data_IF_756747357301
#
_entry.id   IF_756747357301
#
_cell.length_a   1.000
_cell.length_b   1.000
_cell.length_c   1.000
_cell.angle_alpha   90.00
_cell.angle_beta   90.00
_cell.angle_gamma   90.00
#
_symmetry.space_group_name_H-M   'P 1'
#
loop_
_entity.id
_entity.type
_entity.pdbx_description
1 polymer ?
#
# COMPACT_ATOMS: atom_id res chain seq x y z
N UNK A 1 5.35 -10.62 11.01
CA UNK A 1 4.41 -11.45 10.10
C UNK A 1 3.24 -10.52 9.60
N UNK A 2 3.30 -10.43 8.05
CA UNK A 2 1.88 -9.41 7.49
C UNK A 2 1.05 -10.21 7.30
N UNK A 3 0.18 -10.21 8.30
CA UNK A 3 -1.27 -10.91 8.30
C UNK A 3 -2.40 -9.79 7.13
N UNK A 4 -2.37 -10.40 6.09
CA UNK A 4 -3.53 -10.64 4.97
C UNK A 4 -4.28 -11.20 5.26
N UNK A 5 -5.46 -11.57 5.98
CA UNK A 5 -6.48 -12.44 6.08
C UNK A 5 -7.18 -12.66 4.44
N UNK A 6 -6.67 -13.69 4.01
CA UNK A 6 -7.05 -14.22 2.40
C UNK A 6 -8.36 -14.47 2.49
N UNK A 7 -9.16 -13.61 2.33
CA UNK A 7 -10.66 -13.90 2.03
C UNK A 7 -10.74 -14.42 0.93
N UNK A 8 -10.95 -15.59 0.42
CA UNK A 8 -11.02 -16.38 -0.68
C UNK A 8 -12.37 -16.45 -1.98
N UNK A 9 -13.21 -15.45 -1.25
CA UNK A 9 -14.78 -15.22 -2.13
C UNK A 9 -14.40 -14.15 -2.65
N UNK A 10 -13.85 -12.97 -1.98
CA UNK A 10 -13.66 -11.88 -3.22
C UNK A 10 -12.31 -11.12 -2.56
N UNK A 11 -11.37 -11.65 -3.76
CA UNK A 11 -10.07 -11.29 -3.99
C UNK A 11 -9.90 -9.98 -3.77
N UNK A 12 -8.29 -9.71 -3.76
CA UNK A 12 -8.39 -7.73 -3.57
C UNK A 12 -8.19 -7.80 -4.95
N UNK A 13 -8.46 -6.12 -5.26
CA UNK A 13 -7.98 -5.55 -6.76
C UNK A 13 -6.30 -5.08 -6.91
N UNK A 14 -5.64 -5.89 -7.46
CA UNK A 14 -4.55 -5.19 -8.21
C UNK A 14 -4.42 -4.73 -9.84
N UNK A 15 -4.01 -3.72 -9.21
CA UNK A 15 -3.32 -3.12 -10.72
C UNK A 15 -2.20 -3.82 -11.22
N UNK A 16 -2.11 -3.62 -12.82
CA UNK A 16 -0.77 -3.72 -13.06
C UNK A 16 -0.43 -2.41 -14.59
N UNK A 17 0.83 -2.45 -13.38
CA UNK A 17 1.41 -0.75 -13.67
C UNK A 17 2.73 -1.00 -14.17
N UNK A 18 2.96 0.52 -14.93
CA UNK A 18 4.34 0.34 -15.06
C UNK A 18 5.08 2.06 -14.70
N UNK A 19 5.96 1.51 -13.95
CA UNK A 19 7.03 2.53 -13.56
C UNK A 19 8.43 2.89 -14.45
N UNK A 20 8.20 4.42 -14.87
CA UNK A 20 8.88 5.00 -16.33
C UNK A 20 10.07 5.90 -15.86
N UNK A 21 11.13 5.21 -15.91
CA UNK A 21 12.40 6.35 -15.97
C UNK A 21 12.24 7.77 -16.92
N UNK A 22 12.15 8.85 -16.00
CA UNK A 22 11.72 10.34 -17.44
C UNK A 22 13.28 10.03 -18.24
N UNK A 23 14.47 10.20 -17.95
CA UNK A 23 15.77 9.85 -18.41
C UNK A 23 15.99 9.36 -19.58
N UNK A 24 15.62 7.64 -18.59
CA UNK A 24 15.89 6.54 -19.41
C UNK A 24 15.33 6.05 -20.29
N UNK A 25 14.12 6.13 -20.10
CA UNK A 25 12.49 5.41 -20.74
C UNK A 25 12.25 4.18 -20.59
N UNK A 26 12.74 3.91 -19.82
CA UNK A 26 13.16 1.99 -18.86
C UNK A 26 12.42 2.05 -18.17
N UNK A 27 11.41 0.61 -18.53
CA UNK A 27 9.74 0.33 -18.15
C UNK A 27 10.01 -0.97 -17.55
N UNK A 28 9.46 -0.40 -15.87
CA UNK A 28 9.75 -1.42 -14.87
C UNK A 28 8.31 -2.10 -14.45
N UNK A 29 7.97 -3.16 -15.03
CA UNK A 29 6.89 -3.82 -14.62
C UNK A 29 6.41 -4.10 -12.90
N UNK A 30 5.24 -3.45 -12.48
CA UNK A 30 4.65 -3.44 -10.99
C UNK A 30 3.02 -3.64 -10.80
N UNK A 31 3.34 -4.23 -9.66
CA UNK A 31 1.68 -4.77 -9.34
C UNK A 31 1.48 -3.81 -8.23
N UNK A 32 0.48 -2.65 -8.38
CA UNK A 32 -0.10 -2.20 -6.99
C UNK A 32 -1.49 -2.65 -6.55
N UNK A 33 -1.06 -2.95 -5.25
CA UNK A 33 -2.44 -3.23 -4.71
C UNK A 33 -3.62 -1.86 -4.33
N UNK A 34 -5.05 -1.97 -4.59
CA UNK A 34 -5.35 -0.86 -4.18
C UNK A 34 -6.30 -1.16 -2.85
N UNK A 35 -5.46 -0.43 -1.89
CA UNK A 35 -6.15 -0.51 -0.27
C UNK A 35 -6.27 0.76 0.81
N UNK A 36 -7.44 0.82 0.49
CA UNK A 36 -8.00 2.03 1.24
C UNK A 36 -7.92 1.88 3.06
N UNK A 37 -7.50 0.92 3.20
CA UNK A 37 -6.55 0.58 4.64
C UNK A 37 -5.59 0.93 5.24
N UNK A 38 -4.25 1.53 4.39
CA UNK A 38 -2.88 2.35 4.02
C UNK A 38 -3.06 3.22 3.95
N UNK A 39 -2.46 3.98 4.58
CA UNK A 39 -1.85 5.36 4.24
C UNK A 39 -1.11 5.68 3.05
N UNK A 40 -0.88 6.89 2.20
CA UNK A 40 0.10 7.02 1.19
C UNK A 40 0.22 6.33 0.39
N UNK A 41 1.39 6.67 -0.86
CA UNK A 41 1.35 5.36 -1.74
C UNK A 41 2.66 4.84 -1.31
N UNK A 42 2.72 3.61 -1.67
CA UNK A 42 4.16 2.92 -0.76
C UNK A 42 4.83 1.87 -1.80
N UNK A 43 5.85 2.09 -1.89
CA UNK A 43 6.58 1.17 -2.77
C UNK A 43 7.41 0.28 -1.55
N UNK A 44 8.02 -1.43 -2.30
CA UNK A 44 8.04 -2.45 -1.35
C UNK A 44 9.91 -1.97 -1.48
N UNK A 45 10.52 -1.88 -0.10
CA UNK A 45 11.97 -1.57 -0.55
C UNK A 45 13.13 -2.81 -0.86
N UNK A 46 12.52 -4.16 -0.96
CA UNK A 46 12.89 -5.05 -1.73
C UNK A 46 12.76 -4.82 -2.99
N UNK A 47 11.69 -4.47 -3.54
CA UNK A 47 11.45 -4.05 -5.31
C UNK A 47 12.41 -3.11 -5.60
N UNK A 48 12.47 -1.52 -4.69
CA UNK A 48 13.15 -0.55 -5.42
C UNK A 48 14.53 -0.84 -5.42
N UNK A 49 15.21 -1.44 -4.79
CA UNK A 49 16.88 -1.75 -4.45
C UNK A 49 16.81 -2.96 -5.52
N UNK A 50 15.69 -3.85 -6.27
CA UNK A 50 16.21 -4.72 -7.45
C UNK A 50 16.42 -3.64 -8.42
N UNK A 51 15.43 -3.29 -8.46
CA UNK A 51 15.16 -2.48 -9.56
C UNK A 51 16.53 -1.19 -9.85
N UNK A 52 17.23 -1.05 -8.33
CA UNK A 52 17.73 0.30 -8.44
C UNK A 52 17.23 1.52 -8.41
N UNK A 53 15.89 1.81 -7.86
CA UNK A 53 15.46 2.95 -7.72
C UNK A 53 16.30 4.06 -7.10
N UNK A 54 16.48 5.43 -7.54
CA UNK A 54 17.13 6.32 -6.59
C UNK A 54 15.89 6.21 -4.97
N UNK A 55 16.64 6.22 -4.52
CA UNK A 55 16.14 6.24 -2.90
C UNK A 55 16.33 7.89 -2.14
N UNK A 56 15.97 8.86 -1.59
CA UNK A 56 15.90 9.95 -1.28
C UNK A 56 16.09 9.42 0.73
N UNK A 57 16.43 10.12 1.31
CA UNK A 57 16.21 10.40 2.45
C UNK A 57 14.97 10.77 2.75
N UNK A 58 13.59 10.80 3.94
CA UNK A 58 12.79 11.72 4.42
C UNK A 58 13.49 12.75 5.54
N UNK A 59 13.41 14.01 5.24
CA UNK A 59 13.50 14.95 6.31
C UNK A 59 13.31 14.24 7.95
N UNK A 60 12.33 14.08 7.86
CA UNK A 60 11.68 13.57 9.27
C UNK A 60 10.47 11.81 9.34
N UNK A 61 12.13 10.80 9.31
CA UNK A 61 11.35 9.48 9.18
C UNK A 61 9.86 9.85 10.02
N UNK A 62 8.98 8.42 9.96
CA UNK A 62 7.87 8.35 10.50
C UNK A 62 7.64 6.79 10.71
N UNK A 63 7.14 6.13 12.01
CA UNK A 63 6.88 5.02 11.72
C UNK A 63 5.84 4.37 11.05
N UNK A 64 5.61 2.78 10.52
CA UNK A 64 4.52 2.47 10.02
C UNK A 64 4.15 1.20 10.86
N UNK A 65 2.70 1.27 10.90
CA UNK A 65 1.78 0.61 11.86
C UNK A 65 1.63 -0.21 10.96
N UNK A 66 1.61 -1.98 10.87
CA UNK A 66 0.54 -2.75 10.55
C UNK A 66 -0.96 -2.72 11.23
N UNK A 67 -1.85 -3.09 10.55
CA UNK A 67 -3.03 -3.60 11.02
C UNK A 67 -3.21 -4.23 12.31
N UNK A 68 -2.22 -5.49 12.75
CA UNK A 68 -2.39 -6.11 13.82
C UNK A 68 -1.52 -5.66 14.66
N UNK A 69 -1.49 -4.03 14.73
CA UNK A 69 -0.46 -3.86 15.38
C UNK A 69 1.11 -4.06 15.94
N UNK A 70 1.75 -5.06 14.86
CA UNK A 70 2.91 -5.81 14.74
C UNK A 70 3.44 -4.32 14.55
N UNK A 71 4.94 -4.34 14.09
CA UNK A 71 5.88 -3.53 13.98
C UNK A 71 6.17 -3.79 12.54
N UNK A 72 5.87 -3.07 11.61
CA UNK A 72 6.89 -3.20 10.39
C UNK A 72 8.33 -3.64 10.46
N UNK A 73 8.59 -4.94 9.72
CA UNK A 73 9.89 -5.26 9.63
C UNK A 73 11.71 -4.07 9.55
N UNK A 74 10.72 -2.98 8.83
CA UNK A 74 11.90 -2.21 8.36
C UNK A 74 11.67 -0.46 9.74
N UNK A 75 10.06 -1.24 10.68
CA UNK A 75 10.03 -0.01 11.74
C UNK A 75 9.15 1.30 11.14
N UNK A 76 10.50 2.02 10.73
CA UNK A 76 10.31 3.50 10.35
C UNK A 76 10.13 3.61 8.49
N UNK A 77 9.71 4.10 7.82
CA UNK A 77 9.99 4.89 6.98
C UNK A 77 11.08 5.71 6.92
N UNK A 78 11.97 5.98 6.45
CA UNK A 78 12.90 6.44 6.50
C UNK A 78 13.41 7.55 4.72
N UNK A 79 13.00 6.89 3.67
CA UNK A 79 13.15 6.92 2.43
C UNK A 79 11.92 7.07 1.87
N UNK A 80 12.07 7.60 0.66
CA UNK A 80 10.99 7.71 -0.30
C UNK A 80 11.90 7.60 -1.88
N UNK A 81 10.92 7.43 -2.57
CA UNK A 81 11.57 7.30 -4.31
C UNK A 81 10.40 8.42 -5.52
N UNK A 82 10.83 9.21 -6.08
CA UNK A 82 9.96 9.46 -7.06
C UNK A 82 10.01 9.02 -8.41
N UNK A 83 8.79 8.61 -8.56
CA UNK A 83 8.90 7.62 -10.17
C UNK A 83 7.91 8.08 -10.91
N UNK A 84 7.94 8.08 -12.51
CA UNK A 84 6.47 8.16 -12.92
C UNK A 84 6.09 6.80 -13.16
N UNK A 85 4.29 6.88 -12.53
CA UNK A 85 3.79 5.63 -12.43
C UNK A 85 2.71 5.76 -14.10
N UNK A 86 2.66 4.73 -14.14
CA UNK A 86 1.84 4.97 -15.60
C UNK A 86 0.89 2.94 -15.60
N UNK A 87 -0.51 3.30 -15.85
CA UNK A 87 -1.72 2.76 -15.58
C UNK A 87 -2.84 2.68 -16.90
N UNK A 88 -2.24 1.75 -17.46
CA UNK A 88 -3.12 0.91 -18.62
C UNK A 88 -3.97 0.38 -18.97
N UNK A 89 -5.18 0.82 -19.80
CA UNK A 89 -6.41 0.00 -19.60
C UNK A 89 -6.14 -1.06 -20.49
N UNK A 90 -7.30 -2.29 -20.38
CA UNK A 90 -7.24 -3.94 -20.90
C UNK A 90 -6.86 -3.82 -22.18
N UNK A 91 -7.25 -3.08 -23.20
CA UNK A 91 -7.09 -2.73 -24.42
C UNK A 91 -5.65 -2.01 -24.63
N UNK A 92 -4.70 -1.51 -23.77
CA UNK A 92 -3.63 -0.80 -24.08
C UNK A 92 -3.96 0.41 -25.12
N UNK A 93 -5.15 0.92 -24.85
CA UNK A 93 -5.63 2.01 -26.02
C UNK A 93 -5.43 3.60 -25.10
N UNK A 94 -5.91 3.23 -24.00
CA UNK A 94 -5.99 4.18 -23.12
C UNK A 94 -4.71 4.23 -21.83
N UNK A 95 -4.30 5.15 -21.25
CA UNK A 95 -3.47 5.20 -19.87
C UNK A 95 -3.17 6.11 -19.14
N UNK A 96 -3.65 6.06 -17.72
CA UNK A 96 -3.15 6.98 -17.09
C UNK A 96 -1.90 7.04 -16.47
N UNK A 97 -1.15 8.43 -16.65
CA UNK A 97 0.15 8.48 -15.88
C UNK A 97 0.41 9.45 -15.07
N UNK A 98 1.19 9.64 -13.99
CA UNK A 98 1.59 10.69 -13.24
C UNK A 98 3.09 10.35 -12.48
N UNK A 99 3.61 11.48 -11.87
CA UNK A 99 4.53 11.74 -10.99
C UNK A 99 4.32 11.49 -9.82
N UNK A 100 4.64 10.39 -9.11
CA UNK A 100 4.79 10.30 -7.62
C UNK A 100 5.25 9.86 -6.87
N UNK A 101 5.24 10.30 -5.25
CA UNK A 101 6.49 10.43 -4.25
C UNK A 101 6.06 9.15 -3.76
N UNK A 102 7.04 8.02 -3.23
CA UNK A 102 6.49 6.32 -3.30
C UNK A 102 7.02 6.32 -1.79
N UNK A 103 6.83 5.95 -0.48
CA UNK A 103 7.18 6.03 0.77
C UNK A 103 8.27 4.28 0.35
N UNK A 104 9.19 4.16 1.00
CA UNK A 104 9.52 3.44 1.02
C UNK A 104 9.55 2.41 2.04
N UNK A 105 8.89 1.19 2.28
CA UNK A 105 8.75 0.25 3.49
C UNK A 105 9.16 -0.94 3.12
N UNK A 106 8.94 -2.04 3.36
CA UNK A 106 8.73 -3.93 3.69
C UNK A 106 6.88 -3.69 3.69
N UNK A 107 6.15 -4.07 2.50
CA UNK A 107 4.91 -4.50 2.29
C UNK A 107 4.72 -5.57 2.30
N UNK A 108 5.56 -6.99 2.38
CA UNK A 108 5.50 -8.11 1.94
C UNK A 108 5.84 -8.88 0.75
N UNK A 109 4.84 -9.77 0.29
CA UNK A 109 5.27 -9.98 -1.44
C UNK A 109 4.16 -8.23 -2.29
N UNK A 110 3.78 -7.63 -1.75
CA UNK A 110 3.50 -6.69 -3.13
C UNK A 110 4.10 -5.49 -3.40
N UNK A 111 4.37 -5.19 -4.65
CA UNK A 111 5.49 -4.45 -5.29
C UNK A 111 4.89 -2.70 -4.66
N UNK A 112 3.73 -2.43 -4.61
CA UNK A 112 3.21 -1.16 -4.69
C UNK A 112 2.14 -0.99 -3.73
N UNK A 113 1.35 -0.34 -3.28
CA UNK A 113 -0.18 0.07 -2.58
C UNK A 113 -0.01 1.55 -2.74
N UNK A 114 -1.32 1.91 -3.23
CA UNK A 114 -1.89 3.07 -3.59
C UNK A 114 -2.86 2.86 -2.33
N UNK A 115 -2.37 3.20 -1.32
CA UNK A 115 -3.53 4.09 -0.19
C UNK A 115 -4.70 5.41 -0.70
N UNK A 116 -5.04 5.31 0.79
CA UNK A 116 -6.04 6.65 0.91
C UNK A 116 -5.68 7.81 0.33
N UNK A 117 -4.53 8.08 -0.24
CA UNK A 117 -4.20 9.61 -0.99
C UNK A 117 -4.20 9.67 -2.27
N UNK A 118 -3.86 8.52 -2.77
CA UNK A 118 -3.98 7.93 -3.63
C UNK A 118 -5.18 8.03 -4.45
N UNK A 119 -6.14 7.21 -3.45
CA UNK A 119 -7.85 6.85 -3.62
C UNK A 119 -8.25 8.22 -3.44
N UNK A 120 -8.28 9.41 -2.68
CA UNK A 120 -9.01 10.25 -2.55
C UNK A 120 -8.68 11.06 -3.65
N UNK A 121 -7.60 11.71 -3.82
CA UNK A 121 -6.69 12.33 -5.16
C UNK A 121 -7.49 11.70 -6.33
N UNK A 122 -7.70 10.57 -6.61
CA UNK A 122 -8.07 10.42 -8.05
C UNK A 122 -10.08 9.94 -8.07
N UNK A 123 -10.03 9.87 -6.74
CA UNK A 123 -11.56 8.97 -6.62
C UNK A 123 -12.30 8.34 -7.99
N UNK A 124 -11.01 6.85 -7.92
CA UNK A 124 -11.63 6.01 -9.07
C UNK A 124 -12.89 5.75 -8.91
N UNK A 125 -13.27 4.95 -10.15
CA UNK A 125 -14.72 4.15 -10.32
C UNK A 125 -14.36 3.15 -10.48
N UNK A 126 -14.84 2.12 -8.93
CA UNK A 126 -14.50 1.11 -8.63
C UNK A 126 -15.85 -0.31 -8.79
N UNK A 127 -15.61 -0.78 -9.44
CA UNK A 127 -16.78 -1.97 -9.70
C UNK A 127 -16.49 -3.07 -8.91
N UNK A 128 -16.87 -3.48 -7.45
CA UNK A 128 -15.97 -4.90 -7.20
C UNK A 128 -16.67 -5.64 -7.53
N UNK A 129 -17.91 -6.04 -8.27
CA UNK A 129 -18.74 -6.98 -8.83
C UNK A 129 -18.00 -7.70 -9.80
N UNK A 130 -17.28 -6.62 -10.77
CA UNK A 130 -16.48 -7.37 -11.67
C UNK A 130 -15.13 -6.88 -12.15
N UNK A 131 -14.51 -6.34 -10.78
CA UNK A 131 -13.19 -6.09 -10.41
C UNK A 131 -12.96 -5.15 -12.00
N UNK A 132 -13.79 -4.40 -12.05
CA UNK A 132 -13.04 -3.08 -12.76
C UNK A 132 -13.11 -1.73 -12.28
N UNK A 133 -11.95 -0.69 -12.81
CA UNK A 133 -11.61 0.33 -12.22
C UNK A 133 -11.63 1.07 -13.29
N UNK A 134 -12.28 2.11 -13.42
CA UNK A 134 -12.33 3.99 -13.98
C UNK A 134 -11.34 4.73 -13.52
N UNK A 135 -10.84 5.16 -14.42
CA UNK A 135 -10.09 6.89 -14.10
C UNK A 135 -10.65 8.10 -14.43
N UNK A 136 -11.76 8.27 -14.40
CA UNK A 136 -12.48 9.64 -14.57
C UNK A 136 -12.57 10.95 -13.92
N UNK A 137 -12.00 11.13 -12.71
CA UNK A 137 -11.91 11.89 -11.81
C UNK A 137 -10.81 12.34 -11.35
N UNK A 138 -9.30 12.14 -12.43
CA UNK A 138 -8.22 12.40 -12.39
C UNK A 138 -8.34 13.96 -12.43
N UNK A 139 -7.08 14.48 -11.08
CA UNK A 139 -6.68 15.81 -11.23
C UNK A 139 -5.79 16.22 -12.85
N UNK A 140 -5.70 17.57 -13.20
CA UNK A 140 -5.10 18.00 -14.18
C UNK A 140 -3.43 17.47 -14.30
N UNK A 141 -3.05 17.19 -12.89
CA UNK A 141 -1.48 16.83 -12.88
C UNK A 141 -1.27 15.45 -13.75
N UNK A 142 -2.07 15.12 -13.91
CA UNK A 142 -2.36 13.70 -14.69
C UNK A 142 -2.13 13.86 -16.31
N UNK A 143 -1.34 13.09 -17.14
CA UNK A 143 -1.32 12.84 -18.22
C UNK A 143 -2.47 11.63 -18.48
N UNK A 144 -3.32 12.33 -18.74
CA UNK A 144 -4.40 11.28 -19.56
C UNK A 144 -4.81 10.81 -21.14
N UNK A 145 -4.08 9.49 -21.58
CA UNK A 145 -4.34 9.78 -23.43
C UNK A 145 -5.54 8.77 -23.53
N UNK A 146 -6.40 9.60 -24.50
CA UNK A 146 -7.27 8.87 -25.18
C UNK A 146 -8.32 8.55 -23.82
N UNK A 147 -8.88 10.00 -23.38
CA UNK A 147 -10.02 9.57 -22.20
C UNK A 147 -11.26 9.07 -23.12
N UNK A 148 -12.02 8.64 -22.05
CA UNK A 148 -12.12 8.23 -20.49
C UNK A 148 -11.20 7.09 -20.89
N UNK A 149 -10.70 7.21 -19.39
CA UNK A 149 -9.58 5.83 -19.08
C UNK A 149 -10.83 4.80 -18.37
N UNK A 150 -10.93 3.49 -19.11
CA UNK A 150 -12.04 2.81 -18.78
C UNK A 150 -11.36 1.04 -18.56
N UNK A 151 -11.34 0.50 -17.64
CA UNK A 151 -11.50 -1.01 -17.55
C UNK A 151 -9.90 -1.21 -17.35
N UNK A 152 -9.22 -0.69 -16.57
CA UNK A 152 -7.91 -0.47 -16.15
C UNK A 152 -7.48 -2.25 -16.09
N UNK A 153 -6.07 -2.40 -16.54
CA UNK A 153 -5.71 -3.88 -16.33
C UNK A 153 -5.21 -4.30 -15.00
N UNK A 154 -6.00 -5.35 -14.24
CA UNK A 154 -6.16 -5.86 -13.26
C UNK A 154 -5.43 -7.46 -13.70
N UNK A 155 -4.41 -7.60 -12.42
CA UNK A 155 -4.50 -9.05 -12.22
C UNK A 155 -5.40 -10.00 -11.47
N UNK A 156 -6.06 -9.80 -11.31
CA UNK A 156 -7.20 -10.52 -10.84
C UNK A 156 -8.46 -10.58 -11.94
N UNK A 157 -8.53 -11.70 -11.98
CA UNK A 157 -9.12 -12.32 -12.61
C UNK A 157 -10.80 -12.02 -12.31
N UNK A 158 -11.97 -11.57 -13.42
CA UNK A 158 -13.35 -11.21 -12.77
C UNK A 158 -13.58 -13.06 -12.51
N UNK A 159 -14.07 -13.00 -10.59
CA UNK A 159 -15.21 -13.91 -10.94
C UNK A 159 -16.04 -13.85 -11.61
N UNK A 160 -16.49 -14.86 -12.46
CA UNK A 160 -17.44 -15.13 -12.83
C UNK A 160 -18.47 -15.51 -11.86
N UNK A 161 -19.62 -14.37 -11.78
CA UNK A 161 -20.52 -14.18 -10.65
C UNK A 161 -21.66 -15.15 -11.22
N UNK A 162 -21.54 -16.21 -11.12
CA UNK A 162 -22.88 -16.85 -10.54
C UNK A 162 -23.81 -16.21 -9.56
N UNK A 163 -24.55 -15.17 -10.40
CA UNK A 163 -25.52 -14.76 -9.93
C UNK A 163 -26.63 -15.45 -9.25
N UNK A 164 -26.57 -16.19 -8.27
CA UNK A 164 -27.63 -17.00 -7.46
C UNK A 164 -28.45 -16.49 -6.89
N UNK A 165 -29.61 -16.01 -7.93
CA UNK A 165 -30.76 -15.06 -8.15
C UNK A 165 -31.08 -15.47 -6.77
N UNK A 166 -31.43 -14.21 -5.71
CA UNK A 166 -31.66 -14.64 -4.41
C UNK A 166 -33.26 -14.65 -4.39
N UNK A 167 -33.97 -14.76 -5.66
CA UNK A 167 -35.23 -15.39 -6.02
C UNK A 167 -35.42 -16.81 -5.87
N UNK A 168 -34.58 -17.14 -6.44
CA UNK A 168 -34.51 -18.58 -6.37
C UNK A 168 -34.67 -19.15 -5.25
N UNK A 169 -34.15 -19.47 -4.52
CA UNK A 169 -34.22 -20.12 -3.13
C UNK A 169 -35.17 -19.36 -1.56
N UNK A 170 -36.57 -19.41 -2.00
CA UNK A 170 -37.31 -18.92 -0.83
C UNK A 170 -37.43 -20.45 -0.48
N UNK A 171 -36.15 -21.14 0.71
CA UNK A 171 -36.55 -21.84 1.72
C UNK A 171 -36.43 -21.71 3.03
N UNK A 172 -37.62 -21.81 3.92
CA UNK A 172 -37.79 -20.99 5.09
C UNK A 172 -36.22 -21.13 6.15
N UNK A 173 -35.78 -20.13 5.83
CA UNK A 173 -34.86 -19.89 7.30
C UNK A 173 -35.56 -19.14 8.36
N UNK A 174 -35.69 -19.78 9.25
CA UNK A 174 -36.52 -19.36 10.62
C UNK A 174 -35.52 -18.98 11.64
N UNK A 175 -35.02 -17.87 11.65
CA UNK A 175 -34.33 -17.71 12.70
C UNK A 175 -34.57 -17.75 13.91
N UNK A 176 -34.32 -18.68 14.16
CA UNK A 176 -34.21 -19.21 16.16
C UNK A 176 -33.46 -18.67 17.06
N UNK A 177 -33.89 -17.43 17.69
CA UNK A 177 -32.85 -17.01 18.68
C UNK A 177 -32.94 -17.59 19.95
N UNK A 178 -31.57 -18.03 19.89
CA UNK A 178 -31.36 -18.68 21.24
C UNK A 178 -30.89 -17.92 22.28
N UNK A 179 -31.72 -18.26 23.22
CA UNK A 179 -31.39 -17.54 24.62
C UNK A 179 -30.41 -18.01 25.52
N UNK A 180 -29.40 -16.50 26.05
CA UNK A 180 -28.03 -16.91 26.59
C UNK A 180 -27.99 -17.61 27.88
N UNK A 181 -27.82 -19.49 27.53
CA UNK A 181 -27.64 -20.42 28.75
C UNK A 181 -25.78 -20.24 28.75
N UNK A 182 -25.61 -19.33 30.08
CA UNK A 182 -24.39 -19.91 31.08
C UNK A 182 -23.64 -18.79 31.30
N UNK A 183 -23.14 -18.46 32.39
CA UNK A 183 -22.24 -18.08 33.11
C UNK A 183 -20.47 -18.17 32.40
N UNK A 184 -20.24 -17.70 32.07
CA UNK A 184 -18.75 -17.85 32.38
C UNK A 184 -17.97 -18.02 33.25
N UNK A 185 -17.37 -18.62 33.55
CA UNK A 185 -16.04 -18.85 34.33
C UNK A 185 -14.78 -18.37 34.20
N UNK A 186 -13.78 -18.14 34.56
CA UNK A 186 -12.57 -17.46 33.58
C UNK A 186 -11.94 -19.00 33.72
N UNK A 187 -10.95 -19.59 32.79
CA UNK A 187 -10.03 -20.23 32.65
C UNK A 187 -8.75 -20.34 33.17
N UNK A 188 -7.95 -20.73 34.19
CA UNK A 188 -6.89 -20.22 34.48
C UNK A 188 -5.31 -20.16 33.49
N UNK A 189 -4.70 -19.12 33.45
CA UNK A 189 -3.55 -19.42 32.23
C UNK A 189 -2.12 -20.06 33.56
N UNK A 190 -1.80 -21.12 32.84
CA UNK A 190 -0.73 -21.28 33.11
C UNK A 190 0.62 -21.09 32.25
N UNK A 191 1.48 -20.32 33.31
CA UNK A 191 2.65 -19.47 33.06
C UNK A 191 3.85 -20.74 31.84
N UNK A 192 3.96 -20.46 30.91
CA UNK A 192 5.65 -21.90 30.28
C UNK A 192 6.33 -20.82 29.80
N UNK A 193 7.39 -20.64 31.21
CA UNK A 193 8.70 -19.78 30.50
C UNK A 193 9.52 -20.49 29.56
N UNK A 194 9.19 -19.70 28.39
CA UNK A 194 10.37 -19.95 27.28
C UNK A 194 11.18 -18.63 27.26
N UNK A 195 12.68 -19.38 27.37
CA UNK A 195 13.52 -18.66 27.52
C UNK A 195 14.13 -18.97 26.09
N UNK A 196 15.00 -17.36 25.84
CA UNK A 196 15.61 -17.45 24.26
C UNK A 196 16.43 -16.55 24.35
N UNK A 197 17.72 -16.83 23.86
CA UNK A 197 19.08 -16.90 23.98
C UNK A 197 19.01 -15.28 22.77
N UNK A 198 20.31 -14.64 23.17
CA UNK A 198 20.86 -13.24 22.42
C UNK A 198 20.97 -13.93 21.12
N UNK A 199 20.84 -13.24 20.45
CA UNK A 199 22.00 -13.25 19.24
C UNK A 199 22.75 -11.55 18.51
N UNK A 200 23.68 -12.30 18.55
CA UNK A 200 24.13 -10.41 18.42
C UNK A 200 24.03 -9.81 16.70
N UNK A 201 23.45 -8.60 16.46
CA UNK A 201 23.62 -7.97 14.93
C UNK A 201 24.98 -7.31 14.81
N UNK A 202 24.99 -8.00 13.25
CA UNK A 202 26.73 -7.14 12.80
C UNK A 202 25.89 -5.80 12.46
N UNK A 203 26.67 -5.30 13.01
CA UNK A 203 26.70 -3.93 12.08
C UNK A 203 27.90 -4.03 10.65
N UNK A 204 26.79 -3.84 9.64
CA UNK A 204 27.96 -3.73 8.30
C UNK A 204 27.64 -2.39 7.83
N UNK A 205 29.51 -1.76 8.01
CA UNK A 205 29.60 -0.36 7.63
C UNK A 205 29.42 -1.16 5.97
N UNK A 206 29.29 0.42 5.14
CA UNK A 206 29.12 0.52 3.47
C UNK A 206 30.17 0.84 3.02
N UNK A 207 31.11 0.38 2.67
CA UNK A 207 32.18 0.82 1.93
C UNK A 207 31.17 1.84 -0.17
N UNK A 208 31.46 3.27 -0.38
CA UNK A 208 31.69 3.22 -1.34
C UNK A 208 31.13 3.09 -2.56
N UNK A 209 30.51 4.03 -3.60
CA UNK A 209 30.16 3.79 -4.37
C UNK A 209 29.39 3.03 -5.23
N UNK A 210 28.35 3.31 -5.35
CA UNK A 210 26.89 3.06 -6.59
C UNK A 210 26.28 4.06 -7.03
N UNK A 211 27.37 3.51 -8.82
CA UNK A 211 26.62 4.67 -10.04
C UNK A 211 24.96 4.22 -9.88
N UNK A 212 24.19 5.50 -9.65
CA UNK A 212 22.60 5.14 -9.44
C UNK A 212 22.50 5.69 -11.02
N UNK A 213 21.50 4.66 -11.38
CA UNK A 213 21.00 4.46 -12.69
C UNK A 213 19.44 4.96 -13.03
N UNK A 214 19.32 6.03 -11.84
CA UNK A 214 17.65 6.58 -12.07
C UNK A 214 17.96 8.04 -11.46
N UNK A 215 19.21 8.64 -11.22
CA UNK A 215 19.44 9.83 -11.17
C UNK A 215 18.30 11.33 -11.71
N UNK A 216 17.53 11.24 -10.83
CA UNK A 216 16.56 12.78 -10.60
C UNK A 216 16.72 13.35 -9.74
N UNK A 217 17.87 14.12 -10.60
CA UNK A 217 18.20 15.60 -9.59
C UNK A 217 16.69 16.21 -9.92
N UNK A 218 16.28 16.63 -9.18
CA UNK A 218 15.07 18.02 -9.07
C UNK A 218 14.15 17.82 -7.55
N UNK A 219 14.80 17.34 -6.36
CA UNK A 219 14.07 17.42 -5.04
C UNK A 219 14.21 18.71 -3.53
N UNK A 220 14.42 19.60 -4.39
CA UNK A 220 14.79 21.21 -3.44
C UNK A 220 13.27 21.52 -2.69
N UNK A 221 13.37 20.37 -1.38
CA UNK A 221 12.01 21.10 -0.91
C UNK A 221 12.49 22.15 0.36
N UNK A 222 11.69 23.35 0.42
CA UNK A 222 12.33 24.51 1.04
C UNK A 222 12.21 24.24 2.75
N UNK A 223 13.46 25.18 2.86
CA UNK A 223 13.87 25.11 4.74
C UNK A 223 12.32 25.50 5.21
N UNK A 224 12.20 24.62 6.53
CA UNK A 224 10.93 24.92 7.46
C UNK A 224 11.50 25.42 8.66
N UNK A 225 10.87 26.52 8.93
CA UNK A 225 11.10 27.17 10.67
C UNK A 225 11.72 26.04 11.78
N UNK A 226 12.65 26.71 13.03
CA UNK A 226 12.89 25.40 14.08
C UNK A 226 12.08 25.26 14.95
N UNK A 227 10.96 26.35 14.96
CA UNK A 227 9.54 26.03 16.17
C UNK A 227 8.82 24.68 16.14
N UNK A 228 8.44 24.07 14.76
CA UNK A 228 7.70 22.97 14.64
C UNK A 228 8.26 21.59 15.36
N UNK A 229 9.71 21.95 15.63
CA UNK A 229 10.00 19.72 16.31
C UNK A 229 9.54 20.00 17.76
N UNK A 230 9.32 21.29 18.24
CA UNK A 230 8.87 21.32 19.64
C UNK A 230 7.31 21.10 19.86
N UNK A 231 6.40 21.42 18.79
CA UNK A 231 5.02 21.89 18.92
C UNK A 231 4.52 19.99 18.88
N UNK A 232 5.37 18.97 17.94
CA UNK A 232 5.10 17.68 17.60
C UNK A 232 5.19 16.97 19.10
N UNK A 233 6.56 17.12 19.47
CA UNK A 233 6.64 16.36 20.31
C UNK A 233 6.07 16.74 21.63
N UNK A 234 5.76 18.19 22.25
CA UNK A 234 4.06 18.09 22.81
C UNK A 234 3.40 17.31 22.65
N UNK A 235 2.62 17.01 20.99
CA UNK A 235 1.55 16.68 21.05
C UNK A 235 1.64 14.72 20.48
N UNK A 236 2.57 14.79 20.54
CA UNK A 236 2.87 12.42 21.04
C UNK A 236 3.19 12.28 22.18
N UNK A 237 3.71 13.45 22.72
CA UNK A 237 4.31 12.94 23.97
C UNK A 237 3.40 13.02 25.45
N UNK A 238 2.01 14.11 25.34
CA UNK A 238 1.75 14.54 26.50
C UNK A 238 0.12 14.74 26.01
N UNK A 239 -0.59 13.86 26.54
CA UNK A 239 -2.10 14.64 27.39
C UNK A 239 -1.85 13.19 28.35
N UNK A 240 -1.17 13.28 29.24
CA UNK A 240 -1.89 12.83 30.52
C UNK A 240 -1.18 14.25 31.95
N UNK A 241 -2.64 14.75 31.88
CA UNK A 241 -3.53 15.33 32.87
C UNK A 241 -4.80 14.95 33.01
#
# INVERSE_FOLDING_TARGET
MSAITRNRQIPSITLKTELIGKVTGRKIDANALIDSGAEGIIINGRFAQKHQLTLLPIKKPFPVRNVDSSENTMGWVREYTIQNLCIYSRDNKTYHEEKAEFYVTDIGDHHIILGTDWLDKHNPDIDWSDSRIGMTRCPETCIIANPPILHLRTKTKPLKSTVIDPRTHHKDYQVRWLEPVGQFKPVAQSKIAGRRRRIPIRSFHRSSEVTAIFTEDDCRRDTIPEQWEQDIMEELLGKKH
#
